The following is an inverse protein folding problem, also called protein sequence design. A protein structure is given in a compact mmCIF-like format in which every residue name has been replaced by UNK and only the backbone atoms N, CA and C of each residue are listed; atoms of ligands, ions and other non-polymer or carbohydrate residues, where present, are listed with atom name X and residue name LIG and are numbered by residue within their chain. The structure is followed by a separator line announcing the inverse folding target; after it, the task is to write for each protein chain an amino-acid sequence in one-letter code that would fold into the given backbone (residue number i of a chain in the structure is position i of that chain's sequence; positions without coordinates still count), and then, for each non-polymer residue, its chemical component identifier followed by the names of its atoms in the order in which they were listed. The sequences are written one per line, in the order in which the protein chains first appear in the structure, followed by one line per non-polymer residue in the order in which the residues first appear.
data_IF_790402543192
#
_entry.id   IF_790402543192
#
_cell.length_a   1.000
_cell.length_b   1.000
_cell.length_c   1.000
_cell.angle_alpha   90.00
_cell.angle_beta   90.00
_cell.angle_gamma   90.00
#
_symmetry.space_group_name_H-M   'P 1'
#
loop_
_entity.id
_entity.type
_entity.pdbx_description
1 polymer ?
#
# COMPACT_ATOMS: atom_id res chain seq x y z
N UNK A 1 16.09 -12.08 -8.59
CA UNK A 1 15.25 -11.39 -7.47
C UNK A 1 13.88 -11.08 -7.57
N UNK A 2 12.72 -12.12 -6.26
CA UNK A 2 11.61 -11.94 -6.60
C UNK A 2 11.28 -10.81 -6.21
N UNK A 3 9.91 -10.20 -6.17
CA UNK A 3 9.47 -8.84 -6.27
C UNK A 3 7.62 -8.70 -5.44
N UNK A 4 8.11 -8.11 -4.30
CA UNK A 4 6.51 -8.32 -3.71
C UNK A 4 5.79 -6.87 -4.05
N UNK A 5 4.43 -7.35 -4.91
CA UNK A 5 3.32 -5.90 -4.67
C UNK A 5 2.71 -5.89 -3.82
N UNK A 6 2.96 -5.23 -2.72
CA UNK A 6 1.80 -4.68 -1.63
C UNK A 6 0.61 -3.77 -2.06
N UNK A 7 -0.72 -4.46 -1.98
CA UNK A 7 -1.80 -3.19 -2.10
C UNK A 7 -2.35 -3.33 -1.41
N UNK A 8 -2.51 -1.63 -1.02
CA UNK A 8 -3.69 -0.83 -0.07
C UNK A 8 -4.84 -0.40 -0.10
N UNK A 9 -5.67 -0.66 0.13
CA UNK A 9 -7.25 0.08 -0.37
C UNK A 9 -6.87 1.09 0.47
N UNK A 10 -7.09 2.72 0.17
CA UNK A 10 -6.93 3.46 1.23
C UNK A 10 -8.44 4.12 1.17
N UNK A 11 -8.77 4.19 2.46
CA UNK A 11 -10.38 5.21 2.78
C UNK A 11 -10.52 5.67 4.23
N UNK A 12 -10.46 6.96 4.35
CA UNK A 12 -9.83 7.60 5.42
C UNK A 12 -8.81 7.15 6.62
N UNK A 13 -8.34 7.00 5.37
CA UNK A 13 -6.60 6.84 6.34
C UNK A 13 -5.76 7.54 6.83
N UNK A 14 -6.17 8.82 6.68
CA UNK A 14 -5.00 9.94 6.62
C UNK A 14 -4.19 10.10 7.67
N UNK A 15 -4.62 9.51 8.97
CA UNK A 15 -3.73 9.36 10.46
C UNK A 15 -3.21 8.01 10.46
N UNK A 16 -3.27 7.39 9.74
CA UNK A 16 -3.09 5.38 9.86
C UNK A 16 -2.02 5.55 9.05
N UNK A 17 -1.44 6.00 7.84
CA UNK A 17 -1.35 5.55 6.50
C UNK A 17 0.16 5.24 6.28
N UNK A 18 0.68 6.85 7.39
CA UNK A 18 2.08 6.55 7.41
C UNK A 18 2.74 5.57 8.39
N UNK A 19 2.14 5.33 9.59
CA UNK A 19 2.20 4.04 10.10
C UNK A 19 2.45 2.91 9.61
N UNK A 20 1.75 2.66 8.57
CA UNK A 20 1.35 1.03 7.90
C UNK A 20 2.71 1.03 6.98
N UNK A 21 3.01 2.09 6.41
CA UNK A 21 4.48 2.47 5.84
C UNK A 21 5.87 1.84 5.78
N UNK A 22 5.63 2.87 7.41
CA UNK A 22 6.81 2.67 8.40
C UNK A 22 7.16 1.09 8.75
N UNK A 23 6.37 0.74 8.68
CA UNK A 23 6.00 -1.00 9.46
C UNK A 23 6.63 -2.04 8.04
N UNK A 24 5.65 -1.73 7.13
CA UNK A 24 6.38 -2.19 6.09
C UNK A 24 7.82 -1.53 5.59
N UNK A 25 8.43 -0.98 5.65
CA UNK A 25 9.79 -0.30 5.28
C UNK A 25 10.53 -1.34 6.17
N UNK A 26 10.19 -0.90 7.58
CA UNK A 26 11.35 -2.06 8.63
C UNK A 26 11.04 -3.60 8.30
N UNK A 27 9.67 -4.02 7.60
CA UNK A 27 9.85 -5.30 7.07
C UNK A 27 10.36 -6.19 6.28
N UNK A 28 10.86 -5.04 5.94
CA UNK A 28 11.35 -4.92 4.31
C UNK A 28 13.23 -4.85 4.78
N UNK A 29 13.42 -4.28 5.43
CA UNK A 29 14.41 -4.30 5.64
C UNK A 29 14.87 -5.71 6.25
N UNK A 30 14.47 -6.85 7.30
CA UNK A 30 14.74 -7.34 7.13
C UNK A 30 14.58 -8.81 6.28
N UNK A 31 14.08 -8.44 5.00
CA UNK A 31 14.12 -9.69 3.81
C UNK A 31 14.91 -9.02 2.55
N UNK A 32 15.79 -8.70 2.64
CA UNK A 32 17.00 -8.16 1.52
C UNK A 32 17.08 -9.02 0.32
N UNK A 33 16.31 -9.92 0.26
CA UNK A 33 16.58 -11.33 -0.68
C UNK A 33 15.22 -10.97 -1.83
N UNK A 34 14.30 -10.02 -1.44
CA UNK A 34 13.05 -9.58 -2.09
C UNK A 34 13.21 -7.74 -2.59
N UNK A 35 12.74 -7.39 -3.43
CA UNK A 35 12.47 -6.40 -4.25
C UNK A 35 11.19 -6.03 -3.93
N UNK A 36 10.24 -5.00 -4.07
CA UNK A 36 9.20 -4.47 -3.14
C UNK A 36 8.26 -3.28 -3.76
N UNK A 37 7.37 -3.19 -4.09
CA UNK A 37 6.15 -1.92 -4.42
C UNK A 37 5.43 -1.96 -3.81
N UNK A 38 4.46 -0.73 -3.05
CA UNK A 38 3.51 -0.43 -2.35
C UNK A 38 3.02 0.57 -2.97
N UNK A 39 1.43 -0.40 -3.57
CA UNK A 39 0.78 0.28 -4.18
C UNK A 39 -0.32 0.85 -3.67
N UNK A 40 -0.21 2.02 -3.14
CA UNK A 40 -1.55 2.49 -2.19
C UNK A 40 -3.09 3.63 -3.31
N UNK A 41 -4.29 2.75 -3.10
CA UNK A 41 -4.75 3.03 -4.01
C UNK A 41 -5.95 3.97 -2.91
N UNK A 42 -6.89 5.60 -3.23
CA UNK A 42 -7.23 6.25 -2.43
C UNK A 42 -8.75 6.14 -3.08
N UNK A 43 -9.53 5.35 -2.47
CA UNK A 43 -10.89 5.03 -3.09
C UNK A 43 -11.76 6.49 -2.84
N UNK A 44 -11.68 7.71 -3.30
CA UNK A 44 -12.40 8.53 -3.05
C UNK A 44 -12.58 8.88 -1.45
N UNK A 45 -11.53 8.74 -0.36
CA UNK A 45 -11.83 9.05 0.85
C UNK A 45 -12.27 10.60 0.70
N UNK A 46 -13.54 11.03 1.58
CA UNK A 46 -13.78 12.19 2.12
C UNK A 46 -12.77 13.57 2.55
N UNK A 47 -11.41 12.29 3.36
CA UNK A 47 -10.54 13.02 4.33
C UNK A 47 -9.16 13.30 3.50
N UNK A 48 -7.93 13.42 4.03
CA UNK A 48 -7.14 14.16 2.79
C UNK A 48 -6.18 12.60 3.07
N UNK A 49 -6.80 12.17 2.89
CA UNK A 49 -5.77 10.55 2.46
C UNK A 49 -5.07 10.32 1.37
N UNK A 50 -5.77 11.31 -0.17
CA UNK A 50 -4.78 11.44 -0.75
C UNK A 50 -3.53 12.64 -0.95
N UNK A 51 -3.37 13.53 0.30
CA UNK A 51 -2.28 14.06 0.64
C UNK A 51 -1.18 13.30 1.42
N UNK A 52 -1.32 12.55 2.59
CA UNK A 52 -0.93 11.39 3.25
C UNK A 52 -0.24 10.38 1.88
N UNK A 53 -1.14 9.96 1.20
CA UNK A 53 -0.07 9.47 -0.02
C UNK A 53 0.60 9.59 -0.88
N UNK A 54 0.37 11.12 -1.38
CA UNK A 54 1.39 12.05 -2.14
C UNK A 54 2.72 11.78 -1.48
N UNK A 55 2.79 12.43 -0.38
CA UNK A 55 3.97 13.07 0.55
C UNK A 55 4.58 11.60 0.62
N UNK A 56 3.83 10.27 0.91
CA UNK A 56 4.58 8.94 1.32
C UNK A 56 4.99 8.86 -0.45
N UNK A 57 4.62 8.80 -1.46
CA UNK A 57 4.98 8.77 -2.65
C UNK A 57 6.45 9.53 -3.24
N UNK A 58 6.45 10.93 -2.68
CA UNK A 58 7.55 11.77 -2.65
C UNK A 58 8.63 11.31 -1.85
N UNK A 59 8.36 10.43 -0.75
CA UNK A 59 9.46 10.29 0.14
C UNK A 59 10.05 9.07 -0.29
N UNK A 60 9.51 7.79 -0.62
CA UNK A 60 10.03 6.56 -1.18
C UNK A 60 9.53 6.34 -2.60
N UNK A 61 10.62 6.21 -3.18
CA UNK A 61 10.26 5.64 -4.40
C UNK A 61 9.95 4.46 -4.63
N UNK A 62 9.62 3.41 -3.38
CA UNK A 62 8.88 2.17 -3.68
C UNK A 62 7.48 2.03 -3.68
N UNK A 63 6.88 3.32 -3.02
CA UNK A 63 5.58 3.74 -3.23
C UNK A 63 5.20 4.43 -4.26
N UNK A 64 3.79 3.78 -5.03
CA UNK A 64 3.14 4.56 -6.16
C UNK A 64 1.70 4.54 -5.61
N UNK A 65 1.15 5.33 -5.86
CA UNK A 65 -0.48 6.28 -5.90
C UNK A 65 -0.97 5.93 -7.21
N UNK A 66 -2.37 5.02 -6.39
CA UNK A 66 -3.65 4.93 -7.22
C UNK A 66 -4.94 6.19 -7.00
N UNK A 67 -5.57 7.49 -7.63
CA UNK A 67 -6.73 8.42 -7.01
C UNK A 67 -7.64 7.87 -7.83
N UNK A 68 -8.66 7.40 -7.17
CA UNK A 68 -10.17 6.73 -7.67
C UNK A 68 -11.14 8.21 -8.26
N UNK A 69 -11.24 8.41 -9.48
CA UNK A 69 -12.59 9.40 -8.91
C UNK A 69 -13.44 9.42 -7.93
N UNK A 70 -14.21 7.77 -8.24
CA UNK A 70 -15.33 7.93 -7.25
C UNK A 70 -15.40 6.79 -6.08
N UNK A 71 -15.67 6.80 -5.04
CA UNK A 71 -15.87 5.07 -4.32
C UNK A 71 -16.76 4.42 -5.09
N UNK A 72 -15.75 3.53 -5.69
CA UNK A 72 -16.10 2.05 -6.08
C UNK A 72 -16.52 0.95 -5.00
N UNK A 73 -15.91 1.36 -3.91
CA UNK A 73 -15.41 0.04 -2.93
C UNK A 73 -14.35 -0.41 -2.84
N UNK A 74 -14.04 -1.34 -1.98
CA UNK A 74 -12.78 -2.01 -2.04
C UNK A 74 -12.50 -2.85 -2.77
N UNK A 75 -13.33 -4.31 -2.96
CA UNK A 75 -13.30 -4.78 -4.23
C UNK A 75 -12.48 -4.24 -5.45
N UNK A 76 -13.74 -2.56 -5.83
CA UNK A 76 -12.53 -2.62 -7.19
C UNK A 76 -11.46 -1.62 -6.83
N UNK A 77 -11.08 -0.92 -5.62
CA UNK A 77 -9.39 -0.41 -5.14
C UNK A 77 -8.54 -1.17 -5.23
N UNK A 78 -9.23 -2.81 -4.73
CA UNK A 78 -7.99 -3.85 -5.38
C UNK A 78 -7.75 -4.35 -6.73
N UNK A 79 -8.49 -4.49 -7.24
CA UNK A 79 -8.59 -4.33 -8.98
C UNK A 79 -7.84 -3.67 -9.59
N UNK A 80 -7.61 -2.05 -9.12
CA UNK A 80 -7.20 -1.10 -9.65
C UNK A 80 -5.77 -0.98 -9.22
N UNK A 81 -5.18 -1.66 -8.15
CA UNK A 81 -4.18 -1.79 -7.58
C UNK A 81 -3.71 -3.10 -8.25
N UNK A 82 -4.05 -4.05 -8.14
CA UNK A 82 -3.63 -5.03 -9.44
C UNK A 82 -3.48 -4.93 -10.51
N UNK A 83 -3.87 -3.78 -11.38
CA UNK A 83 -3.19 -3.59 -12.58
C UNK A 83 -2.31 -2.77 -12.22
N UNK A 84 -1.99 -2.11 -11.65
CA UNK A 84 -0.65 -1.56 -10.97
C UNK A 84 0.61 -2.23 -10.93
N UNK A 85 0.23 -3.40 -10.31
CA UNK A 85 1.34 -4.29 -9.87
C UNK A 85 2.33 -4.73 -11.00
N UNK A 86 3.44 -5.10 -11.13
CA UNK A 86 4.82 -5.53 -11.36
C UNK A 86 5.51 -6.81 -10.24
N UNK A 87 4.82 -6.79 -9.29
CA UNK A 87 5.73 -7.65 -8.89
C UNK A 87 5.63 -9.43 -9.23
N UNK A 88 6.05 -10.24 -8.52
CA UNK A 88 6.16 -11.39 -8.92
C UNK A 88 4.86 -12.26 -7.82
N UNK A 89 4.51 -11.29 -6.34
CA UNK A 89 3.93 -11.76 -5.51
C UNK A 89 2.84 -11.26 -5.32
N UNK A 90 1.52 -10.74 -5.05
CA UNK A 90 0.81 -9.76 -4.57
C UNK A 90 0.57 -10.19 -3.20
N UNK A 91 0.36 -9.09 -1.99
CA UNK A 91 -0.12 -9.08 -0.87
C UNK A 91 -0.99 -7.78 -0.77
N UNK A 92 -2.18 -8.54 -0.36
CA UNK A 92 -2.84 -7.26 0.21
C UNK A 92 -3.07 -6.91 1.99
N UNK A 93 -2.73 -5.64 1.74
CA UNK A 93 -2.84 -5.10 2.94
C UNK A 93 -4.32 -4.63 3.72
N UNK A 94 -4.56 -4.91 4.86
CA UNK A 94 -5.62 -3.39 5.10
C UNK A 94 -4.64 -2.19 5.77
N UNK A 95 -5.29 -0.86 5.41
CA UNK A 95 -4.64 0.54 6.16
C UNK A 95 -4.68 0.69 7.38
N UNK A 96 -5.98 -0.15 8.03
CA UNK A 96 -6.61 0.12 9.67
C UNK A 96 -5.93 -0.84 10.45
N UNK A 97 -4.73 -1.65 10.10
CA UNK A 97 -4.12 -2.32 11.04
C UNK A 97 -4.25 -3.86 11.22
N UNK A 98 -5.31 -4.36 10.91
CA UNK A 98 -5.97 -4.96 11.05
C UNK A 98 -4.74 -6.69 11.21
N UNK A 99 -4.39 -6.35 9.31
CA UNK A 99 -3.36 -7.80 9.31
C UNK A 99 -1.79 -6.46 9.71
N UNK A 100 -0.98 -7.18 10.37
CA UNK A 100 0.24 -6.12 10.85
C UNK A 100 1.14 -6.46 9.79
N UNK A 101 1.47 -6.06 9.39
CA UNK A 101 2.41 -5.73 8.15
C UNK A 101 3.90 -6.69 8.14
N UNK A 102 4.12 -6.69 9.72
CA UNK A 102 5.38 -7.77 10.09
C UNK A 102 5.10 -9.58 9.49
N UNK A 103 3.76 -9.48 9.25
CA UNK A 103 3.38 -11.00 9.37
C UNK A 103 3.51 -11.44 8.10
N UNK A 104 4.49 -10.58 7.13
CA UNK A 104 4.63 -10.97 5.82
C UNK A 104 5.97 -11.27 5.56
N UNK A 105 6.86 -11.26 6.95
CA UNK A 105 7.89 -12.42 7.10
C UNK A 105 8.00 -13.70 7.45
N UNK A 106 6.44 -14.11 7.45
CA UNK A 106 6.41 -15.20 7.80
C UNK A 106 6.33 -15.92 6.79
N UNK A 107 5.88 -15.29 5.54
CA UNK A 107 5.32 -15.68 3.69
C UNK A 107 6.20 -17.31 3.68
#
# INVERSE_FOLDING_TARGET
MQKISFVIPCYRSEHTLAAVHEELTATMQTLPQYDYEVVLINDCSPDDTIGTIRRLVAADAHVQGVDLAKNFGQHAALMAGFHQCTGDIIVCLDDDGQTPANEVGKL
#
